data_IF_206290592919
#
_entry.id   IF_206290592919
#
_cell.length_a   1.000
_cell.length_b   1.000
_cell.length_c   1.000
_cell.angle_alpha   90.00
_cell.angle_beta   90.00
_cell.angle_gamma   90.00
#
_symmetry.space_group_name_H-M   'P 1'
#
loop_
_entity.id
_entity.type
_entity.pdbx_description
1 polymer ?
#
# COMPACT_ATOMS: atom_id res chain seq x y z
N UNK A 1 18.75 5.85 -1.22
CA UNK A 1 18.40 6.20 -0.30
C UNK A 1 18.05 6.25 1.15
N UNK A 2 17.52 7.24 1.77
CA UNK A 2 16.86 7.39 3.47
C UNK A 2 15.86 6.97 3.82
N UNK A 3 15.04 6.67 3.85
CA UNK A 3 13.96 6.50 4.76
C UNK A 3 13.08 7.29 5.64
N UNK A 4 12.29 8.52 5.74
CA UNK A 4 12.07 9.16 6.94
C UNK A 4 10.96 8.74 7.71
N UNK A 5 9.83 8.17 6.42
CA UNK A 5 8.74 7.56 7.06
C UNK A 5 8.14 6.68 5.98
N UNK A 6 7.31 6.03 6.67
CA UNK A 6 6.63 5.06 5.90
C UNK A 6 5.36 4.68 6.45
N UNK A 7 4.53 4.17 5.52
CA UNK A 7 2.82 3.50 5.97
C UNK A 7 2.84 2.20 5.03
N UNK A 8 2.18 1.20 5.45
CA UNK A 8 1.73 -0.10 4.73
C UNK A 8 0.22 0.00 5.09
N UNK A 9 -0.77 -0.91 3.65
CA UNK A 9 -1.72 -1.11 3.97
C UNK A 9 -1.95 -1.89 5.45
N UNK A 10 -1.25 -3.26 5.36
CA UNK A 10 -1.34 -3.99 6.22
C UNK A 10 -1.22 -3.47 7.51
N UNK A 11 -1.20 -2.28 8.11
CA UNK A 11 -1.57 -1.26 9.34
C UNK A 11 -2.79 -0.95 9.28
N UNK A 12 -3.65 -0.56 8.42
CA UNK A 12 -4.75 -0.43 8.30
C UNK A 12 -6.15 -0.97 9.09
N UNK A 13 -5.65 -2.19 9.23
CA UNK A 13 -6.68 -3.27 10.29
C UNK A 13 -6.46 -2.22 11.73
N UNK A 14 -5.42 -2.13 12.26
CA UNK A 14 -5.59 -1.13 13.35
C UNK A 14 -6.55 -0.05 13.22
N UNK A 15 -6.33 0.33 12.06
CA UNK A 15 -7.57 1.62 12.17
C UNK A 15 -9.14 1.25 11.44
N UNK A 16 -9.32 -0.13 11.45
CA UNK A 16 -10.67 -0.35 11.19
C UNK A 16 -11.15 -1.05 9.75
N UNK A 17 -10.10 -1.22 8.81
CA UNK A 17 -10.14 -1.55 7.57
C UNK A 17 -9.06 -3.09 7.57
N UNK A 18 -10.32 -4.03 7.97
CA UNK A 18 -9.24 -5.56 8.15
C UNK A 18 -9.15 -6.14 6.93
N UNK A 19 -10.37 -5.71 5.66
CA UNK A 19 -9.60 -6.46 4.46
C UNK A 19 -10.13 -5.58 3.12
N UNK A 20 -9.44 -5.67 1.71
CA UNK A 20 -9.46 -4.83 0.94
C UNK A 20 -8.90 -3.99 0.48
N UNK A 21 -7.43 -4.08 1.23
CA UNK A 21 -6.19 -3.46 1.81
C UNK A 21 -5.20 -3.25 0.69
N UNK A 22 -5.90 -3.43 -0.82
CA UNK A 22 -5.29 -2.99 -2.10
C UNK A 22 -6.06 -2.49 -3.12
N UNK A 23 -7.46 -1.79 -2.75
CA UNK A 23 -8.51 -0.77 -3.13
C UNK A 23 -7.80 0.56 -3.59
N UNK A 24 -8.66 1.49 -4.32
CA UNK A 24 -7.91 2.51 -4.08
C UNK A 24 -8.23 3.45 -2.80
N UNK A 25 -9.87 3.39 -1.92
CA UNK A 25 -9.89 3.96 -0.65
C UNK A 25 -8.30 3.50 0.39
N UNK A 26 -7.61 1.97 0.54
CA UNK A 26 -6.80 1.46 1.21
C UNK A 26 -5.91 2.29 0.87
N UNK A 27 -5.49 2.41 -0.56
CA UNK A 27 -4.65 3.52 -1.08
C UNK A 27 -4.43 5.25 -0.58
N UNK A 28 -5.49 5.45 -0.88
CA UNK A 28 -5.79 6.86 0.06
C UNK A 28 -5.73 7.13 1.79
N UNK A 29 -5.78 5.75 2.75
CA UNK A 29 -6.03 5.31 3.88
C UNK A 29 -4.33 5.61 4.01
N UNK A 30 -3.79 4.62 3.22
CA UNK A 30 -2.25 4.63 3.17
C UNK A 30 -1.09 6.04 2.95
N UNK A 31 -1.57 6.78 1.91
CA UNK A 31 -1.57 8.27 1.79
C UNK A 31 -1.74 9.01 3.11
N UNK A 32 -2.70 9.11 3.73
CA UNK A 32 -3.06 9.62 4.70
C UNK A 32 -2.62 9.29 5.67
N UNK A 33 -2.01 8.44 6.18
CA UNK A 33 -1.22 7.42 7.48
C UNK A 33 0.07 7.92 6.95
N UNK A 34 0.37 7.80 6.04
CA UNK A 34 1.79 8.45 5.86
C UNK A 34 2.38 9.99 6.14
N UNK A 35 1.31 10.71 5.84
CA UNK A 35 1.09 12.62 5.89
C UNK A 35 1.56 13.06 7.17
N UNK A 36 0.48 12.22 7.78
CA UNK A 36 -0.14 12.41 9.58
C UNK A 36 0.78 12.05 9.82
N UNK A 37 1.78 10.68 9.97
CA UNK A 37 2.82 10.25 10.51
C UNK A 37 3.95 11.27 10.09
N UNK A 38 4.48 11.52 9.09
CA UNK A 38 5.57 12.48 9.11
C UNK A 38 5.10 13.60 9.61
N UNK A 39 4.38 14.49 9.04
CA UNK A 39 3.92 15.94 10.36
C UNK A 39 3.80 16.01 11.40
N UNK A 40 3.33 14.31 11.99
CA UNK A 40 4.00 14.29 13.89
C UNK A 40 5.43 14.59 13.81
N UNK A 41 6.08 13.66 13.30
CA UNK A 41 6.99 13.76 13.44
C UNK A 41 8.09 14.93 12.94
N UNK A 42 7.57 15.75 12.51
CA UNK A 42 8.33 16.89 12.05
C UNK A 42 7.82 18.03 13.06
N UNK A 43 6.77 18.06 13.55
CA UNK A 43 5.71 18.73 14.01
C UNK A 43 5.41 19.69 13.70
N UNK A 44 4.44 19.16 12.40
CA UNK A 44 4.12 20.12 12.05
C UNK A 44 2.15 19.82 11.85
N UNK A 45 2.14 19.11 12.12
CA UNK A 45 0.75 18.38 12.63
C UNK A 45 -0.15 19.23 12.75
N UNK A 46 0.19 19.97 13.73
CA UNK A 46 -1.15 21.15 14.13
C UNK A 46 -0.89 22.70 13.22
N UNK A 47 0.11 22.69 12.80
CA UNK A 47 0.10 23.52 11.37
C UNK A 47 -0.53 23.32 9.97
N UNK A 48 -0.26 21.84 9.67
CA UNK A 48 -1.00 21.85 8.44
C UNK A 48 -2.10 20.62 8.58
N UNK A 49 -2.93 20.64 8.98
CA UNK A 49 -4.03 19.65 9.20
C UNK A 49 -4.52 18.83 8.18
N UNK A 50 -4.60 19.48 6.70
CA UNK A 50 -5.15 19.37 5.76
C UNK A 50 -6.75 19.52 5.55
N UNK A 51 -7.06 18.52 4.82
CA UNK A 51 -8.50 18.71 4.40
C UNK A 51 -8.84 17.76 5.36
N UNK A 52 -10.20 18.14 6.42
CA UNK A 52 -10.73 17.10 7.50
C UNK A 52 -11.74 16.33 6.90
N UNK A 53 -12.62 17.30 6.02
CA UNK A 53 -13.89 16.88 5.75
C UNK A 53 -13.75 16.61 3.87
N UNK A 54 -13.39 14.91 3.12
CA UNK A 54 -13.22 14.73 2.25
C UNK A 54 -13.86 14.75 1.32
N UNK A 55 -14.53 15.76 0.29
CA UNK A 55 -15.20 16.37 -0.61
C UNK A 55 -14.38 15.83 -2.05
N UNK A 56 -13.35 15.34 -2.03
CA UNK A 56 -12.72 14.65 -3.20
C UNK A 56 -12.25 16.01 -4.72
N UNK A 57 -12.34 17.16 -3.76
CA UNK A 57 -11.65 17.91 -5.11
C UNK A 57 -10.43 18.54 -5.08
N UNK A 58 -9.51 19.39 -5.58
CA UNK A 58 -8.40 19.51 -6.00
C UNK A 58 -8.16 20.58 -4.56
N UNK A 59 -7.22 19.55 -3.85
CA UNK A 59 -6.55 20.12 -2.34
C UNK A 59 -5.00 20.73 -2.31
N UNK A 60 -4.43 21.76 -2.32
CA UNK A 60 -3.14 21.87 -2.57
C UNK A 60 -2.89 22.71 -1.06
N UNK A 61 -1.88 22.59 -0.24
CA UNK A 61 -1.57 23.29 0.98
C UNK A 61 -0.67 24.34 0.60
N UNK A 62 -1.32 25.33 1.12
CA UNK A 62 -0.31 26.48 0.95
C UNK A 62 0.93 27.06 2.22
N UNK A 63 1.62 27.85 2.08
CA UNK A 63 2.13 28.10 3.22
C UNK A 63 1.44 28.87 4.37
N UNK A 64 2.07 29.06 5.28
CA UNK A 64 1.31 29.98 6.55
C UNK A 64 2.14 30.84 6.61
N UNK A 65 1.65 32.21 6.65
CA UNK A 65 3.17 32.97 7.21
C UNK A 65 3.54 32.74 9.01
N UNK A 66 4.65 33.40 8.94
CA UNK A 66 5.20 33.41 10.22
C UNK A 66 5.72 32.26 10.65
N UNK A 67 4.85 31.10 9.96
CA UNK A 67 5.27 29.25 10.23
C UNK A 67 6.43 28.84 9.44
N UNK A 68 6.67 27.63 10.03
CA UNK A 68 7.62 26.71 8.93
C UNK A 68 6.73 26.58 7.81
N UNK A 69 7.29 26.27 6.87
CA UNK A 69 6.78 25.99 5.43
C UNK A 69 6.28 24.84 5.57
N UNK A 70 5.15 24.31 4.35
CA UNK A 70 4.61 22.99 4.18
C UNK A 70 5.33 22.20 3.27
N UNK A 71 5.44 20.87 3.87
CA UNK A 71 6.14 19.59 3.65
C UNK A 71 6.02 19.31 1.95
N UNK A 72 6.88 20.19 1.46
CA UNK A 72 7.11 19.69 -0.20
C UNK A 72 7.52 18.17 -0.53
N UNK A 73 6.92 17.69 -1.36
CA UNK A 73 7.21 16.25 -1.67
C UNK A 73 7.04 16.21 -2.79
N UNK A 74 7.83 14.86 -4.12
CA UNK A 74 7.28 14.80 -5.12
C UNK A 74 6.62 13.10 -5.23
N UNK A 75 5.67 13.10 -6.40
CA UNK A 75 5.46 11.45 -6.50
C UNK A 75 6.40 11.08 -7.16
N UNK A 76 6.83 10.10 -6.88
CA UNK A 76 7.65 8.78 -8.30
C UNK A 76 7.08 7.96 -7.92
N UNK A 77 6.40 7.68 -9.21
CA UNK A 77 5.55 6.20 -9.58
C UNK A 77 6.56 5.34 -10.13
N UNK A 78 7.62 5.42 -9.98
CA UNK A 78 8.55 3.94 -10.69
C UNK A 78 8.14 4.07 -12.18
N UNK A 79 7.89 2.60 -12.02
CA UNK A 79 7.56 2.48 -13.43
C UNK A 79 5.90 1.67 -13.77
N UNK A 80 5.17 2.37 -12.71
CA UNK A 80 4.02 2.39 -12.86
C UNK A 80 3.39 2.87 -13.90
N UNK A 81 2.47 2.01 -14.43
CA UNK A 81 1.66 3.42 -15.96
C UNK A 81 0.65 4.64 -15.38
N UNK A 82 1.11 5.78 -15.67
CA UNK A 82 0.06 6.77 -14.76
C UNK A 82 -0.93 6.58 -15.69
N UNK A 83 -2.14 5.73 -15.93
CA UNK A 83 -3.47 5.84 -15.97
C UNK A 83 -4.25 6.63 -15.71
N UNK A 84 -5.19 7.11 -15.28
CA UNK A 84 -6.29 7.53 -14.83
C UNK A 84 -7.11 6.82 -14.05
N UNK A 85 -7.00 7.23 -12.78
CA UNK A 85 -7.71 5.77 -11.91
C UNK A 85 -7.09 4.83 -11.34
N UNK A 86 -5.80 5.72 -11.50
CA UNK A 86 -4.81 4.48 -11.00
C UNK A 86 -4.36 4.48 -9.60
N UNK A 87 -4.34 3.90 -8.70
CA UNK A 87 -4.21 3.77 -6.91
C UNK A 87 -3.20 4.63 -6.55
N UNK A 88 -2.41 4.81 -7.34
CA UNK A 88 -0.87 5.54 -6.74
C UNK A 88 -1.29 7.13 -6.39
N UNK A 89 -2.47 7.40 -7.74
CA UNK A 89 -2.65 8.64 -6.90
C UNK A 89 -3.78 8.54 -6.28
N UNK A 90 -4.54 7.40 -5.88
CA UNK A 90 -5.11 7.65 -4.76
C UNK A 90 -4.34 8.09 -3.07
N UNK A 91 -3.16 7.35 -3.45
CA UNK A 91 -2.40 7.37 -2.21
C UNK A 91 -1.25 8.88 -2.09
N UNK A 92 -1.00 9.26 -3.26
CA UNK A 92 -0.79 10.90 -3.33
C UNK A 92 -2.15 11.66 -2.98
N UNK A 93 -3.22 11.17 -3.49
CA UNK A 93 -4.38 11.98 -2.79
C UNK A 93 -4.87 12.48 -1.14
N UNK A 94 -4.53 10.82 -0.80
CA UNK A 94 -4.58 10.76 0.73
C UNK A 94 -3.53 11.63 1.17
N UNK A 95 -1.96 11.69 0.25
CA UNK A 95 -1.03 12.42 1.42
C UNK A 95 -1.22 13.92 1.24
N UNK A 96 -1.62 14.47 -0.01
CA UNK A 96 -1.92 15.75 -0.05
C UNK A 96 -2.88 16.50 1.08
N UNK A 97 -4.26 15.58 1.34
CA UNK A 97 -5.36 16.03 2.24
C UNK A 97 -5.01 15.75 3.25
N UNK A 98 -3.82 14.77 3.66
CA UNK A 98 -3.00 14.68 5.45
C UNK A 98 -2.10 15.91 5.17
N UNK A 99 -1.83 17.02 4.75
CA UNK A 99 -1.34 17.77 4.98
C UNK A 99 0.26 18.26 4.31
N UNK A 100 0.27 17.47 3.35
CA UNK A 100 1.72 17.66 2.55
C UNK A 100 1.06 18.30 1.27
N UNK A 101 2.65 19.15 0.79
CA UNK A 101 2.65 20.32 -0.34
C UNK A 101 3.11 18.94 -1.71
N UNK A 102 2.21 18.40 -2.41
CA UNK A 102 2.19 17.89 -3.47
C UNK A 102 1.81 18.36 -4.84
N UNK A 103 3.09 18.82 -5.74
CA UNK A 103 2.64 19.37 -6.99
C UNK A 103 1.35 18.27 -7.98
N UNK A 104 -0.22 18.53 -8.11
CA UNK A 104 -0.46 17.94 -8.83
C UNK A 104 -1.91 18.51 -9.59
N UNK A 105 -2.24 17.68 -10.55
CA UNK A 105 -3.78 17.98 -11.08
C UNK A 105 -4.45 16.96 -11.05
N UNK A 106 -5.88 17.28 -11.23
CA UNK A 106 -6.79 16.36 -11.48
C UNK A 106 -7.50 15.38 -12.45
N UNK A 107 -6.42 15.47 -13.50
CA UNK A 107 -6.29 14.89 -14.70
C UNK A 107 -6.17 13.09 -14.94
N UNK A 108 -5.62 12.65 -13.26
CA UNK A 108 -5.27 11.73 -13.00
C UNK A 108 -6.19 10.83 -11.87
N UNK A 109 -7.09 11.70 -11.21
CA UNK A 109 -8.10 11.15 -10.78
C UNK A 109 -9.26 10.23 -11.27
N UNK A 110 -9.52 9.05 -10.98
CA UNK A 110 -11.01 8.33 -10.72
C UNK A 110 -11.92 10.11 -10.86
N UNK A 111 -13.00 9.96 -11.96
CA UNK A 111 -14.14 10.96 -12.27
C UNK A 111 -13.40 11.80 -13.64
N UNK A 112 -12.35 11.54 -13.46
CA UNK A 112 -11.64 12.60 -14.86
C UNK A 112 -11.86 12.24 -16.04
N UNK A 113 -12.68 13.19 -16.97
CA UNK A 113 -13.05 12.66 -18.49
C UNK A 113 -12.29 13.42 -19.52
N UNK A 114 -11.45 12.35 -20.04
CA UNK A 114 -10.29 13.03 -20.95
C UNK A 114 -11.19 13.27 -22.13
N UNK A 115 -12.24 13.15 -22.72
CA UNK A 115 -13.29 13.30 -23.85
C UNK A 115 -13.67 14.95 -23.93
N UNK A 116 -13.66 15.17 -22.75
CA UNK A 116 -14.96 16.43 -21.98
C UNK A 116 -13.57 17.84 -21.30
N UNK A 117 -13.10 17.18 -21.11
CA UNK A 117 -11.97 17.73 -20.46
C UNK A 117 -12.11 18.16 -18.84
N UNK A 118 -13.51 17.54 -18.04
CA UNK A 118 -14.29 18.05 -17.09
C UNK A 118 -13.99 16.94 -15.84
N UNK A 119 -14.03 17.17 -14.64
CA UNK A 119 -13.46 16.59 -13.62
C UNK A 119 -14.70 16.77 -12.51
N UNK A 120 -15.55 15.22 -12.32
CA UNK A 120 -16.38 14.97 -11.17
C UNK A 120 -15.73 14.98 -9.79
N UNK A 121 -15.61 15.98 -9.22
CA UNK A 121 -15.43 15.97 -7.64
C UNK A 121 -15.90 14.72 -6.68
N UNK A 122 -17.30 14.42 -7.45
CA UNK A 122 -18.24 13.53 -6.30
C UNK A 122 -17.63 12.12 -7.05
N UNK A 123 -17.42 12.01 -8.26
CA UNK A 123 -17.03 10.04 -8.37
C UNK A 123 -15.71 10.04 -8.15
N UNK A 124 -14.24 11.11 -7.83
CA UNK A 124 -13.60 11.03 -7.03
C UNK A 124 -13.74 10.73 -5.79
N UNK A 125 -14.54 11.03 -4.98
CA UNK A 125 -15.10 11.29 -3.83
C UNK A 125 -15.71 9.40 -3.26
N UNK A 126 -16.73 9.12 -3.83
CA UNK A 126 -16.83 7.91 -4.21
C UNK A 126 -15.75 6.99 -4.10
N UNK A 127 -15.05 7.02 -5.36
CA UNK A 127 -13.80 5.93 -5.33
C UNK A 127 -12.79 6.18 -3.58
N UNK A 128 -12.70 7.31 -3.35
CA UNK A 128 -12.00 7.53 -1.92
C UNK A 128 -12.90 6.85 -0.88
N UNK A 129 -14.11 6.63 -0.57
CA UNK A 129 -14.92 5.63 0.17
C UNK A 129 -15.10 4.60 -0.18
N UNK A 130 -15.23 4.19 -1.37
CA UNK A 130 -14.87 2.67 -1.77
C UNK A 130 -16.70 2.60 -2.49
N UNK A 131 -17.35 3.72 -2.49
CA UNK A 131 -18.56 3.10 -2.56
C UNK A 131 -18.57 1.82 -4.41
N UNK A 132 -17.69 2.39 -5.31
CA UNK A 132 -17.63 2.01 -6.24
C UNK A 132 -17.44 -0.25 -5.97
N UNK A 133 -16.52 -0.20 -4.60
CA UNK A 133 -16.82 -1.51 -4.73
C UNK A 133 -18.05 -1.91 -3.79
N UNK A 134 -18.81 -0.99 -3.35
CA UNK A 134 -20.09 -1.45 -2.87
C UNK A 134 -20.98 -1.74 -3.32
N UNK A 135 -20.68 -1.11 -4.73
CA UNK A 135 -21.87 -1.00 -5.61
C UNK A 135 -21.58 -2.66 -6.33
N UNK A 136 -20.55 -2.44 -6.75
CA UNK A 136 -20.05 -3.74 -7.30
C UNK A 136 -20.75 -5.01 -6.24
N UNK A 137 -20.30 -5.39 -4.92
CA UNK A 137 -20.70 -5.97 -3.90
C UNK A 137 -22.47 -6.35 -4.26
N UNK A 138 -23.26 -5.33 -4.04
CA UNK A 138 -24.74 -5.27 -4.95
C UNK A 138 -25.01 -5.64 -5.55
N UNK A 139 -24.93 -5.71 -7.25
CA UNK A 139 -24.56 -5.75 -8.31
C UNK A 139 -24.43 -7.53 -8.32
N UNK A 140 -23.39 -8.20 -7.44
CA UNK A 140 -22.96 -9.38 -7.94
C UNK A 140 -23.84 -10.23 -6.71
N UNK A 141 -24.43 -9.46 -5.56
CA UNK A 141 -24.86 -10.26 -4.97
C UNK A 141 -26.85 -10.34 -5.45
N UNK A 142 -27.13 -9.23 -6.18
CA UNK A 142 -28.24 -9.86 -6.73
C UNK A 142 -28.14 -10.77 -8.21
N UNK A 143 -27.17 -10.60 -8.84
CA UNK A 143 -26.80 -11.09 -10.04
C UNK A 143 -26.45 -12.64 -9.67
N UNK A 144 -25.50 -12.87 -9.19
CA UNK A 144 -25.19 -14.40 -8.73
C UNK A 144 -24.32 -14.62 -7.70
N UNK A 145 -25.04 -15.51 -6.41
CA UNK A 145 -24.84 -15.07 -5.09
C UNK A 145 -23.48 -15.92 -4.63
N UNK A 146 -23.38 -16.82 -5.47
CA UNK A 146 -21.91 -17.72 -5.71
C UNK A 146 -20.78 -17.14 -5.80
N UNK A 147 -20.66 -15.78 -7.34
CA UNK A 147 -19.76 -15.41 -7.43
C UNK A 147 -19.44 -14.42 -6.37
N UNK A 148 -21.05 -13.84 -5.41
CA UNK A 148 -20.40 -13.14 -4.30
C UNK A 148 -19.52 -13.83 -3.24
N UNK A 149 -20.12 -14.63 -2.93
CA UNK A 149 -19.46 -15.49 -2.08
C UNK A 149 -17.86 -15.72 -2.29
N UNK A 150 -17.68 -16.42 -3.59
CA UNK A 150 -16.36 -16.10 -3.80
C UNK A 150 -15.34 -14.71 -3.68
N UNK A 151 -15.98 -13.95 -4.13
CA UNK A 151 -15.22 -12.75 -4.61
C UNK A 151 -15.49 -11.88 -3.13
N UNK A 152 -16.14 -11.86 -2.42
CA UNK A 152 -16.32 -11.40 -1.19
C UNK A 152 -15.94 -11.79 -0.07
N UNK A 153 -15.61 -13.18 0.07
CA UNK A 153 -15.45 -14.32 1.17
C UNK A 153 -14.76 -13.67 2.58
N UNK A 154 -14.14 -13.23 2.50
CA UNK A 154 -13.44 -12.07 3.56
C UNK A 154 -14.28 -11.15 4.01
N UNK A 155 -14.87 -10.27 3.18
CA UNK A 155 -15.95 -9.51 3.84
C UNK A 155 -17.03 -10.18 4.83
N UNK A 156 -17.88 -10.90 3.97
CA UNK A 156 -18.98 -11.84 4.39
C UNK A 156 -17.83 -12.18 5.77
N UNK A 157 -17.22 -12.76 6.56
CA UNK A 157 -16.36 -13.00 7.24
C UNK A 157 -16.02 -12.31 7.98
N UNK A 158 -15.87 -10.92 7.82
CA UNK A 158 -15.46 -9.63 8.94
C UNK A 158 -16.79 -9.27 9.19
N UNK A 159 -18.55 -9.57 8.47
CA UNK A 159 -19.61 -8.92 8.37
C UNK A 159 -19.44 -7.09 8.05
N UNK A 160 -18.46 -6.92 6.93
CA UNK A 160 -18.55 -5.87 6.24
C UNK A 160 -19.80 -6.12 4.89
N UNK A 161 -20.52 -5.33 5.12
CA UNK A 161 -21.53 -4.87 3.87
C UNK A 161 -21.30 -3.95 3.09
N UNK A 162 -22.02 -3.54 1.71
CA UNK A 162 -21.99 -2.52 1.26
C UNK A 162 -21.81 -1.22 1.95
N UNK A 163 -23.23 -1.35 2.65
CA UNK A 163 -23.91 0.11 3.36
C UNK A 163 -22.99 0.30 4.13
N UNK A 164 -22.29 -0.35 4.90
CA UNK A 164 -21.20 0.03 5.88
C UNK A 164 -19.78 0.50 5.24
N UNK A 165 -19.72 0.07 4.38
CA UNK A 165 -18.06 -0.25 3.90
C UNK A 165 -17.71 1.62 3.78
N UNK A 166 -18.53 2.74 3.43
CA UNK A 166 -18.32 4.32 3.44
C UNK A 166 -17.86 4.41 4.92
N UNK A 167 -18.89 4.10 5.81
CA UNK A 167 -18.84 4.18 7.48
C UNK A 167 -17.15 3.58 8.09
N UNK A 168 -16.98 2.66 7.69
CA UNK A 168 -15.78 2.08 7.91
C UNK A 168 -14.40 2.62 7.28
N UNK A 169 -14.50 3.76 6.72
CA UNK A 169 -13.34 4.50 5.51
C UNK A 169 -13.36 5.61 6.20
N UNK A 170 -14.69 6.25 6.73
CA UNK A 170 -14.83 7.25 7.10
C UNK A 170 -14.03 7.03 8.86
N UNK A 171 -14.06 6.13 9.23
CA UNK A 171 -13.50 5.92 11.11
C UNK A 171 -12.24 5.86 10.85
N UNK A 172 -11.78 5.07 9.27
CA UNK A 172 -10.54 4.58 9.62
C UNK A 172 -9.59 6.62 9.71
N UNK A 173 -10.07 7.14 7.91
CA UNK A 173 -9.45 8.16 8.59
C UNK A 173 -9.78 9.55 10.17
N UNK A 174 -10.83 8.87 10.22
CA UNK A 174 -10.96 9.90 11.67
C UNK A 174 -9.60 9.29 12.48
N UNK A 175 -9.54 7.69 13.13
CA UNK A 175 -8.55 7.13 13.49
C UNK A 175 -6.98 7.17 13.39
N UNK A 176 -6.62 7.06 12.44
CA UNK A 176 -5.64 7.74 11.54
C UNK A 176 -4.93 9.22 12.09
N UNK A 177 -5.97 10.13 12.05
CA UNK A 177 -5.89 11.18 12.64
C UNK A 177 -5.63 11.61 14.10
N UNK A 178 -6.39 10.78 15.00
CA UNK A 178 -6.13 10.83 16.13
C UNK A 178 -4.95 10.07 16.47
N UNK A 179 -4.42 8.81 16.14
CA UNK A 179 -3.21 8.29 16.05
C UNK A 179 -2.92 7.63 14.96
N UNK A 180 -1.51 8.61 14.41
CA UNK A 180 -0.84 8.00 13.07
C UNK A 180 0.21 7.08 13.41
N UNK A 181 0.44 7.03 14.40
CA UNK A 181 1.92 6.42 15.39
C UNK A 181 2.60 5.16 14.40
N UNK A 182 2.97 4.40 14.46
CA UNK A 182 3.85 3.38 13.93
C UNK A 182 3.46 1.61 15.08
N UNK A 183 3.12 1.01 14.94
CA UNK A 183 2.81 0.17 16.36
C UNK A 183 4.39 -0.11 16.84
N UNK A 184 4.31 -0.38 18.11
CA UNK A 184 5.61 -0.71 18.94
C UNK A 184 6.33 -2.11 18.32
N UNK A 185 7.09 -2.02 17.69
CA UNK A 185 8.58 -3.43 17.34
C UNK A 185 7.97 -4.29 18.62
N UNK A 186 7.46 -5.55 18.02
CA UNK A 186 7.78 -6.68 19.14
C UNK A 186 9.53 -7.03 19.40
N UNK A 187 9.04 -7.24 20.48
CA UNK A 187 10.61 -7.66 21.57
C UNK A 187 11.29 -8.81 20.31
N UNK A 188 12.78 -9.19 20.16
CA UNK A 188 13.12 -9.98 19.66
C UNK A 188 13.19 -11.22 20.31
N UNK A 189 12.52 -12.05 19.89
CA UNK A 189 12.24 -13.57 21.00
C UNK A 189 13.70 -14.23 20.70
N UNK A 190 14.58 -14.72 21.92
CA UNK A 190 15.64 -15.63 21.73
C UNK A 190 15.43 -16.51 20.95
N UNK A 191 15.41 -16.75 19.70
CA UNK A 191 15.82 -17.82 18.84
C UNK A 191 16.88 -18.74 18.32
N UNK A 192 17.02 -19.91 18.48
CA UNK A 192 18.12 -21.00 18.18
C UNK A 192 18.00 -20.43 16.65
N UNK A 193 19.16 -19.92 15.82
CA UNK A 193 19.43 -19.52 14.95
C UNK A 193 19.80 -21.21 13.94
N UNK A 194 18.30 -21.43 13.16
CA UNK A 194 18.80 -22.15 12.01
C UNK A 194 19.01 -21.87 10.97
N UNK A 195 19.96 -22.53 10.47
CA UNK A 195 20.18 -22.40 9.01
C UNK A 195 19.71 -22.88 7.90
N UNK A 196 18.81 -22.16 7.35
CA UNK A 196 17.95 -22.50 5.35
C UNK A 196 18.84 -22.84 4.83
N UNK A 197 19.78 -22.31 4.49
CA UNK A 197 20.41 -22.28 3.19
C UNK A 197 21.80 -22.96 3.05
N UNK A 198 22.36 -23.84 2.04
CA UNK A 198 23.32 -24.80 2.60
C UNK A 198 24.60 -24.21 2.51
N UNK A 199 25.56 -24.41 3.79
CA UNK A 199 26.89 -23.99 3.24
C UNK A 199 27.59 -23.74 2.52
N UNK A 200 28.29 -22.33 1.93
CA UNK A 200 29.27 -22.33 0.92
C UNK A 200 30.53 -23.21 0.99
N UNK A 201 30.50 -24.32 -0.12
CA UNK A 201 31.57 -25.24 -0.11
C UNK A 201 32.86 -24.56 0.01
N UNK A 202 33.67 -25.09 1.14
CA UNK A 202 34.84 -24.46 1.31
C UNK A 202 35.68 -24.69 -0.57
N UNK A 203 36.84 -23.95 -0.44
CA UNK A 203 37.56 -24.47 -1.91
C UNK A 203 38.54 -25.46 -1.86
N UNK A 204 38.82 -25.99 -0.28
CA UNK A 204 39.02 -27.12 -0.37
C UNK A 204 37.83 -28.53 -0.78
N UNK A 205 36.84 -28.54 -0.01
CA UNK A 205 36.03 -29.62 -0.68
C UNK A 205 35.68 -29.25 -1.99
N UNK A 206 35.63 -27.67 -2.73
CA UNK A 206 35.27 -27.89 -4.04
C UNK A 206 36.38 -28.67 -4.66
N UNK A 207 37.74 -28.50 -4.61
CA UNK A 207 38.78 -29.35 -5.39
C UNK A 207 38.90 -30.96 -5.01
N UNK A 208 38.61 -31.42 -3.58
CA UNK A 208 38.30 -32.74 -3.57
C UNK A 208 37.24 -33.33 -4.43
N UNK A 209 36.06 -32.55 -4.47
CA UNK A 209 35.14 -32.54 -4.89
C UNK A 209 35.25 -33.33 -6.67
N UNK A 210 36.18 -32.16 -6.96
CA UNK A 210 36.99 -32.19 -8.69
C UNK A 210 37.21 -33.72 -8.96
N UNK A 211 38.67 -33.69 -7.62
CA UNK A 211 39.21 -34.78 -8.01
C UNK A 211 38.88 -36.43 -7.59
N UNK A 212 37.71 -36.09 -6.67
CA UNK A 212 36.54 -37.24 -6.71
C UNK A 212 35.74 -37.31 -8.23
N UNK A 213 35.16 -36.73 -8.59
CA UNK A 213 34.35 -37.15 -9.56
C UNK A 213 35.32 -37.59 -11.00
N UNK A 214 36.84 -36.72 -11.10
CA UNK A 214 37.62 -37.79 -12.36
C UNK A 214 37.94 -38.83 -11.59
N UNK A 215 38.61 -39.30 -10.58
CA UNK A 215 38.58 -40.41 -10.63
C UNK A 215 37.80 -41.61 -10.44
N UNK A 216 36.54 -40.92 -10.20
CA UNK A 216 35.09 -41.95 -10.30
C UNK A 216 35.10 -42.46 -11.87
N UNK A 217 35.25 -41.02 -12.65
CA UNK A 217 34.65 -41.63 -13.95
C UNK A 217 36.30 -42.45 -14.94
N UNK A 218 37.60 -42.57 -14.32
CA UNK A 218 38.35 -43.24 -14.87
C UNK A 218 38.19 -44.40 -14.43
N UNK A 219 37.30 -44.57 -12.97
CA UNK A 219 37.69 -46.17 -13.43
C UNK A 219 36.10 -46.45 -13.97
N UNK A 220 34.96 -45.95 -14.05
CA UNK A 220 34.13 -46.27 -15.10
C UNK A 220 34.10 -46.57 -16.31
N UNK A 221 35.42 -45.87 -17.41
CA UNK A 221 36.00 -46.40 -18.39
C UNK A 221 36.77 -47.44 -18.28
N UNK A 222 37.48 -47.62 -17.18
CA UNK A 222 38.36 -49.02 -16.87
C UNK A 222 37.09 -49.97 -17.35
N UNK A 223 35.87 -49.98 -16.39
CA UNK A 223 35.02 -50.96 -16.07
C UNK A 223 34.85 -51.21 -17.52
N UNK A 224 34.00 -49.95 -18.15
CA UNK A 224 33.26 -50.06 -19.73
C UNK A 224 34.19 -51.26 -20.48
N UNK A 225 36.15 -51.01 -20.68
CA UNK A 225 36.69 -51.23 -21.21
C UNK A 225 37.46 -52.92 -21.23
N UNK A 226 37.12 -53.43 -19.71
CA UNK A 226 37.04 -54.62 -19.41
C UNK A 226 35.51 -55.57 -19.28
N UNK A 227 34.80 -55.08 -19.97
CA UNK A 227 33.34 -55.98 -20.40
C UNK A 227 33.44 -55.92 -21.57
#
# INVERSE_FOLDING_TARGET
DIIICAAYSHELPRYGVKVGLTNYAAAYCTGLLLARRLLQKLKLDDIYEGQKEVDGEQFNVEDVDEKPGAFRCYLDVGLVRTTTGARVFGAMKGAADGGLDIPHSTKRFPGYDSENGEFSAEVHRNHIFGQHVANYMRSLQDEDEDAFKKQFSQFIKNKITADNLEAMYKKCHAAIRADPSPKAKKDKKDVKVKRWNRAKISIKQRKDRVKQKKVAYLKQLEAEDDE
#
